data_IF_282751193365
#
_entry.id   IF_282751193365
#
_cell.length_a   1.000
_cell.length_b   1.000
_cell.length_c   1.000
_cell.angle_alpha   90.00
_cell.angle_beta   90.00
_cell.angle_gamma   90.00
#
_symmetry.space_group_name_H-M   'P 1'
#
loop_
_entity.id
_entity.type
_entity.pdbx_description
1 polymer ?
#
# COMPACT_ATOMS: atom_id res chain seq x y z
N UNK A 1 -15.94 14.13 -13.25
CA UNK A 1 -16.91 15.18 -11.93
C UNK A 1 -15.59 15.24 -11.75
N UNK A 2 -15.41 16.43 -10.33
CA UNK A 2 -14.52 17.09 -9.32
C UNK A 2 -15.14 17.02 -8.08
N UNK A 3 -14.48 17.13 -7.40
CA UNK A 3 -14.87 17.17 -5.81
C UNK A 3 -13.94 18.02 -4.97
N UNK A 4 -14.27 18.64 -4.49
CA UNK A 4 -13.29 19.79 -3.87
C UNK A 4 -13.76 20.49 -2.40
N UNK A 5 -14.82 20.19 -1.95
CA UNK A 5 -15.49 20.87 -0.82
C UNK A 5 -15.40 19.35 0.36
N UNK A 6 -14.67 19.68 1.70
CA UNK A 6 -14.39 18.89 2.55
C UNK A 6 -15.90 17.83 2.99
N UNK A 7 -15.80 17.00 3.20
CA UNK A 7 -16.35 15.83 3.62
C UNK A 7 -17.65 15.47 2.77
N UNK A 8 -17.59 16.00 1.10
CA UNK A 8 -18.66 15.72 0.22
C UNK A 8 -18.33 14.01 -0.80
N UNK A 9 -19.66 14.20 -0.91
CA UNK A 9 -19.78 12.81 -2.16
C UNK A 9 -19.94 13.74 -3.27
N UNK A 10 -19.17 12.71 -4.17
CA UNK A 10 -19.14 13.42 -5.20
C UNK A 10 -20.70 13.21 -5.93
N UNK A 11 -20.78 11.62 -5.78
CA UNK A 11 -21.92 11.16 -5.91
C UNK A 11 -22.07 10.05 -4.88
N UNK A 12 -23.88 10.05 -4.37
CA UNK A 12 -23.95 8.90 -3.70
C UNK A 12 -25.39 8.45 -4.06
N UNK A 13 -25.23 7.20 -3.98
CA UNK A 13 -26.43 5.75 -4.34
C UNK A 13 -26.71 5.27 -3.08
N UNK A 14 -27.61 5.33 -2.85
CA UNK A 14 -28.50 4.52 -1.88
C UNK A 14 -29.50 3.07 -1.92
N UNK A 15 -29.81 2.21 -1.80
CA UNK A 15 -30.25 1.24 -2.31
C UNK A 15 -30.06 0.19 -2.72
N UNK A 16 -30.52 -1.10 -2.44
CA UNK A 16 -30.50 -2.43 -2.90
C UNK A 16 -30.27 -2.54 -4.75
N UNK A 17 -29.18 -3.16 -5.09
CA UNK A 17 -29.40 -3.59 -6.20
C UNK A 17 -28.97 -1.92 -7.21
N UNK A 18 -28.26 -1.13 -6.39
CA UNK A 18 -28.48 0.11 -7.09
C UNK A 18 -26.52 -0.16 -7.96
N UNK A 19 -27.09 0.69 -9.41
CA UNK A 19 -25.72 0.71 -10.05
C UNK A 19 -24.92 1.91 -10.14
N UNK A 20 -23.68 1.68 -10.35
CA UNK A 20 -23.63 2.96 -10.70
C UNK A 20 -21.84 2.15 -11.86
N UNK A 21 -21.66 3.30 -13.04
CA UNK A 21 -20.66 3.12 -13.85
C UNK A 21 -19.71 4.74 -14.12
N UNK A 22 -18.63 4.67 -13.78
CA UNK A 22 -17.82 5.43 -13.45
C UNK A 22 -17.65 5.41 -15.38
N UNK A 23 -17.70 6.79 -16.08
CA UNK A 23 -16.69 6.43 -17.35
C UNK A 23 -16.47 7.88 -17.39
N UNK A 24 -14.88 7.97 -17.92
CA UNK A 24 -13.99 9.06 -18.25
C UNK A 24 -13.46 9.39 -16.80
N UNK A 25 -13.80 10.89 -16.31
CA UNK A 25 -12.48 11.21 -15.55
C UNK A 25 -13.32 11.51 -14.23
N UNK A 26 -12.52 11.54 -12.97
CA UNK A 26 -12.70 11.58 -11.56
C UNK A 26 -11.58 12.14 -10.86
N UNK A 27 -11.50 13.24 -10.74
CA UNK A 27 -10.52 14.11 -9.54
C UNK A 27 -11.46 14.24 -8.16
N UNK A 28 -10.48 13.87 -7.35
CA UNK A 28 -10.77 14.61 -6.00
C UNK A 28 -9.68 15.47 -5.29
N UNK A 29 -10.11 16.40 -5.02
CA UNK A 29 -9.08 17.47 -4.11
C UNK A 29 -9.73 17.68 -3.18
N UNK A 30 -10.94 17.19 -2.56
CA UNK A 30 -10.78 17.10 -1.25
C UNK A 30 -10.32 16.63 -0.17
N UNK A 31 -10.44 17.26 1.28
CA UNK A 31 -9.49 17.35 2.01
C UNK A 31 -9.91 15.61 2.76
N UNK A 32 -11.05 15.62 3.07
CA UNK A 32 -11.76 14.28 3.40
C UNK A 32 -13.16 14.41 2.45
N UNK A 33 -13.71 13.46 1.72
CA UNK A 33 -14.61 12.59 1.04
C UNK A 33 -14.61 11.91 0.49
N UNK A 34 -15.71 11.04 -0.64
CA UNK A 34 -16.23 10.26 -1.07
C UNK A 34 -16.27 10.70 -2.52
N UNK A 35 -15.52 10.18 -3.62
CA UNK A 35 -15.94 10.91 -4.98
C UNK A 35 -17.26 9.99 -5.74
N UNK A 36 -17.04 8.37 -4.91
CA UNK A 36 -18.46 7.69 -5.29
C UNK A 36 -18.62 6.71 -4.07
N UNK A 37 -19.89 7.00 -3.45
CA UNK A 37 -20.43 6.26 -2.34
C UNK A 37 -21.54 5.19 -2.85
N UNK A 38 -21.45 3.86 -2.54
CA UNK A 38 -23.01 3.64 -3.22
C UNK A 38 -23.16 2.20 -1.78
N UNK A 39 -24.01 2.18 -1.45
CA UNK A 39 -24.78 1.41 -0.57
C UNK A 39 -25.87 1.03 -0.77
N UNK A 40 -25.89 -0.42 -0.48
CA UNK A 40 -27.08 -1.32 -0.39
C UNK A 40 -26.47 -2.64 -1.56
N UNK A 41 -27.66 -3.70 -0.29
CA UNK A 41 -26.88 -5.04 -0.74
C UNK A 41 -26.97 -5.14 -2.53
N UNK A 42 -26.25 -6.83 -3.16
CA UNK A 42 -25.91 -6.97 -4.73
C UNK A 42 -25.96 -5.46 -5.40
N UNK A 43 -25.38 -4.58 -4.79
CA UNK A 43 -25.02 -3.30 -5.43
C UNK A 43 -23.97 -3.50 -6.35
N UNK A 44 -23.74 -2.80 -8.15
CA UNK A 44 -23.13 -2.46 -8.95
C UNK A 44 -21.73 -1.57 -8.10
N UNK A 45 -20.73 -1.26 -8.42
CA UNK A 45 -19.93 0.10 -8.55
C UNK A 45 -18.80 -0.39 -9.99
N UNK A 46 -19.25 0.04 -11.01
CA UNK A 46 -18.20 -0.14 -12.06
C UNK A 46 -16.93 0.69 -13.01
N UNK A 47 -15.84 1.02 -13.08
CA UNK A 47 -15.51 1.96 -13.89
C UNK A 47 -15.21 1.44 -15.15
N UNK A 48 -14.71 2.16 -16.25
CA UNK A 48 -14.70 1.66 -17.62
C UNK A 48 -13.13 1.49 -18.05
N UNK A 49 -12.92 0.73 -18.87
CA UNK A 49 -11.17 0.88 -19.19
C UNK A 49 -10.60 2.27 -19.61
N UNK A 50 -11.55 3.07 -20.16
CA UNK A 50 -11.50 4.33 -20.27
C UNK A 50 -10.83 5.64 -19.01
N UNK A 51 -11.79 5.46 -17.52
CA UNK A 51 -11.41 5.75 -16.76
C UNK A 51 -10.53 6.06 -16.12
N UNK A 52 -9.95 7.29 -15.78
CA UNK A 52 -9.22 7.93 -14.80
C UNK A 52 -9.58 8.60 -14.08
N UNK A 53 -8.78 7.87 -13.11
CA UNK A 53 -9.10 8.63 -11.20
C UNK A 53 -7.80 8.99 -10.44
N UNK A 54 -8.06 10.33 -10.07
CA UNK A 54 -6.93 11.12 -9.56
C UNK A 54 -7.36 11.14 -8.09
N UNK A 55 -7.26 10.82 -6.89
CA UNK A 55 -7.17 11.43 -5.73
C UNK A 55 -6.34 12.02 -4.76
N UNK A 56 -6.35 12.90 -4.21
CA UNK A 56 -5.57 13.40 -3.40
C UNK A 56 -5.63 13.86 -2.08
N UNK A 57 -5.23 13.96 -1.15
CA UNK A 57 -5.48 14.51 0.62
C UNK A 57 -6.25 12.96 1.09
N UNK A 58 -7.03 12.79 1.89
CA UNK A 58 -7.39 11.90 2.84
C UNK A 58 -8.84 10.97 2.39
N UNK A 59 -8.93 11.60 1.19
CA UNK A 59 -10.40 11.46 -0.03
C UNK A 59 -10.64 9.71 -0.23
N UNK A 60 -11.55 9.27 -0.50
CA UNK A 60 -11.70 7.89 -0.85
C UNK A 60 -12.74 8.15 -1.84
N UNK A 61 -11.84 7.31 -3.01
CA UNK A 61 -12.14 7.56 -4.45
C UNK A 61 -13.73 6.43 -4.83
N UNK A 62 -12.98 5.49 -4.48
CA UNK A 62 -14.68 4.57 -4.60
C UNK A 62 -15.19 4.14 -3.29
N UNK A 63 -15.97 3.96 -3.10
CA UNK A 63 -17.23 2.75 -1.80
C UNK A 63 -18.21 2.20 -2.25
N UNK A 64 -18.65 1.07 -1.67
CA UNK A 64 -19.24 -0.06 -1.57
C UNK A 64 -19.54 -0.47 0.13
N UNK A 65 -20.57 -0.06 0.20
CA UNK A 65 -21.07 -0.27 1.94
C UNK A 65 -22.28 -1.50 1.13
N UNK A 66 -22.23 -2.61 1.61
CA UNK A 66 -23.41 -3.67 1.02
C UNK A 66 -23.02 -5.12 1.20
N UNK A 67 -23.72 -6.23 1.37
CA UNK A 67 -23.57 -7.63 0.98
C UNK A 67 -23.88 -8.18 -0.60
N UNK A 68 -22.94 -9.03 -0.94
CA UNK A 68 -23.35 -9.46 -2.59
C UNK A 68 -23.11 -8.67 -3.53
N UNK A 69 -22.55 -7.78 -3.59
CA UNK A 69 -22.18 -6.30 -4.01
C UNK A 69 -21.05 -6.82 -5.22
N UNK A 70 -20.97 -6.73 -6.23
CA UNK A 70 -19.98 -6.14 -7.16
C UNK A 70 -19.28 -4.96 -7.69
N UNK A 71 -17.56 -4.78 -7.28
CA UNK A 71 -16.76 -4.01 -7.87
C UNK A 71 -16.18 -4.44 -8.90
N UNK A 72 -15.93 -3.94 -10.32
CA UNK A 72 -15.73 -3.35 -11.30
C UNK A 72 -14.27 -2.34 -11.58
N UNK A 73 -13.06 -2.66 -11.60
CA UNK A 73 -12.45 -1.63 -10.97
C UNK A 73 -11.39 -1.83 -12.61
N UNK A 74 -11.69 -1.16 -13.93
CA UNK A 74 -11.07 -0.65 -14.74
C UNK A 74 -10.45 0.39 -15.12
N UNK A 75 -9.52 0.96 -16.13
CA UNK A 75 -9.05 2.48 -16.09
C UNK A 75 -7.77 2.44 -15.22
N UNK A 76 -7.86 3.43 -15.13
CA UNK A 76 -6.12 4.22 -14.12
C UNK A 76 -6.23 4.98 -12.59
N UNK A 77 -5.51 5.03 -11.90
CA UNK A 77 -5.94 5.02 -10.71
C UNK A 77 -4.64 5.43 -10.08
N UNK A 78 -4.85 6.84 -9.72
CA UNK A 78 -3.31 7.83 -8.93
C UNK A 78 -4.09 7.93 -8.11
N UNK A 79 -3.10 7.73 -6.71
CA UNK A 79 -3.26 8.03 -5.51
C UNK A 79 -2.63 8.97 -4.61
N UNK A 80 -2.58 9.79 -4.16
CA UNK A 80 -1.87 10.57 -3.28
C UNK A 80 -2.35 11.41 -2.04
N UNK A 81 -1.04 11.72 -0.85
CA UNK A 81 -1.30 12.31 -0.05
C UNK A 81 -2.25 11.96 1.17
N UNK A 82 -2.81 10.13 1.51
CA UNK A 82 -3.09 9.60 2.38
C UNK A 82 -4.56 8.91 1.70
N UNK A 83 -5.04 9.26 0.00
CA UNK A 83 -5.83 8.20 -0.35
C UNK A 83 -6.15 7.07 -0.08
N UNK A 84 -7.50 6.92 -0.37
CA UNK A 84 -8.17 5.57 -0.37
C UNK A 84 -8.25 5.22 -2.03
N UNK A 85 -8.24 3.87 -2.70
CA UNK A 85 -9.25 3.95 -4.03
C UNK A 85 -9.88 3.62 -4.02
N UNK A 86 -10.24 2.22 -2.98
CA UNK A 86 -11.00 1.18 -3.10
C UNK A 86 -11.34 1.38 -1.64
N UNK A 87 -12.67 1.59 -0.85
CA UNK A 87 -13.42 0.92 0.65
C UNK A 87 -14.41 0.00 0.40
N UNK A 88 -14.21 -0.95 0.47
CA UNK A 88 -15.58 -2.61 0.18
C UNK A 88 -15.57 -2.18 2.02
N UNK A 89 -17.32 -2.54 2.22
CA UNK A 89 -17.77 -2.81 3.62
C UNK A 89 -18.70 -3.47 3.61
N UNK A 90 -18.63 -5.07 3.70
CA UNK A 90 -19.79 -6.00 3.48
C UNK A 90 -19.28 -7.15 3.57
N UNK A 91 -20.09 -8.61 3.14
CA UNK A 91 -19.94 -10.24 3.17
C UNK A 91 -20.49 -10.31 1.64
N UNK A 92 -19.35 -11.17 1.45
CA UNK A 92 -20.20 -11.94 0.17
C UNK A 92 -19.91 -11.07 -1.36
N UNK A 93 -18.70 -10.05 -1.20
CA UNK A 93 -18.75 -9.33 -2.32
C UNK A 93 -17.68 -9.72 -3.37
N UNK A 94 -17.89 -9.46 -4.78
CA UNK A 94 -17.11 -9.51 -5.67
C UNK A 94 -15.97 -8.66 -5.78
N UNK A 95 -14.90 -8.16 -5.94
CA UNK A 95 -14.45 -7.17 -6.26
C UNK A 95 -13.12 -7.88 -7.57
N UNK A 96 -12.95 -7.42 -8.68
CA UNK A 96 -12.43 -7.41 -9.63
C UNK A 96 -11.60 -5.81 -10.62
N UNK A 97 -10.68 -6.09 -10.10
CA UNK A 97 -9.53 -5.04 -10.46
C UNK A 97 -8.85 -5.46 -11.64
N UNK A 98 -8.87 -4.99 -12.76
CA UNK A 98 -8.43 -5.28 -14.07
C UNK A 98 -7.95 -3.54 -14.71
N UNK A 99 -7.75 -2.83 -14.02
CA UNK A 99 -7.35 -1.59 -13.88
C UNK A 99 -5.79 -1.54 -14.51
N UNK A 100 -5.22 -0.84 -15.56
CA UNK A 100 -4.18 -0.89 -16.31
C UNK A 100 -3.07 0.03 -15.29
N UNK A 101 -3.09 0.56 -14.43
CA UNK A 101 -2.41 0.91 -13.60
C UNK A 101 -2.92 1.53 -12.38
N UNK A 102 -2.81 0.93 -10.89
CA UNK A 102 -3.37 1.65 -9.36
C UNK A 102 -1.93 2.17 -9.09
N UNK A 103 -1.75 3.34 -9.21
CA UNK A 103 -0.21 4.02 -8.56
C UNK A 103 -0.62 4.83 -7.34
N UNK A 104 -0.15 4.28 -6.24
CA UNK A 104 -0.14 5.05 -4.60
C UNK A 104 1.07 5.51 -4.45
N UNK A 105 1.17 7.19 -4.23
CA UNK A 105 1.91 7.73 -3.93
C UNK A 105 1.84 8.19 -2.47
N UNK A 106 2.82 9.44 -1.95
CA UNK A 106 2.55 9.81 -0.50
C UNK A 106 3.05 8.69 0.72
N UNK A 107 2.05 9.52 1.40
CA UNK A 107 2.19 8.37 2.95
C UNK A 107 0.39 8.39 3.03
N UNK A 108 0.30 6.95 4.24
CA UNK A 108 -0.58 6.51 4.71
C UNK A 108 -1.96 6.33 3.55
N UNK A 109 -1.41 6.16 2.39
CA UNK A 109 -2.38 5.80 1.40
C UNK A 109 -2.91 4.09 1.30
N UNK A 110 -4.16 3.97 0.96
CA UNK A 110 -4.57 2.34 0.41
C UNK A 110 -4.89 2.87 -0.88
N UNK A 111 -4.58 1.60 -1.54
CA UNK A 111 -5.52 1.18 -2.77
C UNK A 111 -6.47 0.44 -3.12
N UNK A 112 -6.60 -0.67 -2.30
CA UNK A 112 -7.68 -1.39 -1.96
C UNK A 112 -7.86 -1.52 -0.33
N UNK A 113 -9.07 -1.29 0.57
CA UNK A 113 -9.51 -1.76 1.78
C UNK A 113 -10.62 -2.59 1.77
N UNK A 114 -10.92 -3.94 2.50
CA UNK A 114 -11.88 -4.22 2.51
C UNK A 114 -11.92 -4.66 3.75
N UNK A 115 -12.87 -4.85 4.56
CA UNK A 115 -13.74 -5.35 5.26
C UNK A 115 -14.62 -5.81 5.54
N UNK A 116 -14.87 -7.26 6.06
CA UNK A 116 -15.99 -8.69 6.10
C UNK A 116 -15.60 -9.42 5.59
N UNK A 117 -16.35 -10.43 5.52
CA UNK A 117 -16.27 -11.86 5.29
C UNK A 117 -16.80 -12.43 3.81
N UNK A 118 -16.26 -13.59 3.78
CA UNK A 118 -16.29 -14.49 2.47
C UNK A 118 -16.15 -13.78 1.62
N UNK A 119 -15.47 -12.27 1.11
CA UNK A 119 -15.11 -12.00 0.46
C UNK A 119 -14.44 -12.36 -1.00
N UNK A 120 -14.95 -12.12 -2.65
CA UNK A 120 -14.13 -12.85 -3.42
C UNK A 120 -12.91 -11.35 -4.42
N UNK A 121 -11.76 -11.49 -4.00
CA UNK A 121 -11.19 -10.35 -4.54
C UNK A 121 -9.96 -11.00 -5.54
N UNK A 122 -10.30 -10.24 -6.97
CA UNK A 122 -9.11 -10.90 -8.03
C UNK A 122 -8.73 -9.52 -8.56
N UNK A 123 -7.07 -9.72 -8.10
CA UNK A 123 -5.97 -8.64 -8.95
C UNK A 123 -5.49 -8.70 -10.01
N UNK A 124 -6.42 -8.55 -11.24
CA UNK A 124 -5.51 -8.94 -12.80
C UNK A 124 -4.85 -7.80 -12.70
N UNK A 125 -4.37 -6.73 -12.48
CA UNK A 125 -3.66 -5.43 -12.97
C UNK A 125 -2.39 -5.47 -12.14
N UNK A 126 -1.95 -4.63 -11.91
CA UNK A 126 -0.70 -4.27 -11.36
C UNK A 126 -0.75 -2.79 -10.27
N UNK A 127 -0.46 -2.83 -8.77
CA UNK A 127 -0.70 -1.97 -8.37
C UNK A 127 1.07 -1.67 -7.72
N UNK A 128 1.31 -0.40 -8.11
CA UNK A 128 2.51 0.04 -7.56
C UNK A 128 2.40 0.66 -6.39
N UNK A 129 3.30 0.74 -5.41
CA UNK A 129 3.33 1.94 -4.13
C UNK A 129 4.87 2.81 -4.67
N UNK A 130 4.99 3.95 -4.35
CA UNK A 130 5.86 4.91 -4.79
C UNK A 130 5.83 5.76 -3.55
N UNK A 131 6.54 6.09 -2.68
CA UNK A 131 6.62 6.91 -1.48
C UNK A 131 6.56 8.44 -2.38
N UNK A 132 6.55 9.53 -1.75
CA UNK A 132 6.78 11.16 -2.48
C UNK A 132 7.54 11.51 -1.83
N UNK A 133 9.09 11.82 -2.73
CA UNK A 133 10.41 11.74 -2.54
C UNK A 133 10.07 13.47 -1.81
N UNK A 134 9.61 14.60 -1.92
CA UNK A 134 9.32 15.66 -1.73
C UNK A 134 8.85 15.78 -0.43
N UNK A 135 8.58 14.72 0.71
CA UNK A 135 7.65 14.88 1.52
C UNK A 135 8.81 15.22 2.91
N UNK A 136 8.77 16.24 3.84
CA UNK A 136 9.71 16.03 5.13
C UNK A 136 9.54 14.90 5.46
N UNK A 137 10.96 14.44 6.00
CA UNK A 137 11.18 13.01 5.98
C UNK A 137 10.50 11.75 7.39
N UNK A 138 9.60 12.79 8.51
CA UNK A 138 9.02 12.52 9.20
C UNK A 138 7.66 11.63 8.39
N UNK A 139 7.00 12.22 7.56
CA UNK A 139 5.56 12.19 6.75
C UNK A 139 6.29 10.87 5.52
N UNK A 140 7.38 10.45 5.50
CA UNK A 140 7.93 9.49 5.01
C UNK A 140 7.73 7.83 5.09
N UNK A 141 7.83 8.22 6.42
CA UNK A 141 7.56 7.16 7.30
C UNK A 141 6.06 6.42 7.77
N UNK A 142 5.09 7.41 7.04
CA UNK A 142 3.90 6.75 7.12
C UNK A 142 3.67 5.90 6.01
N UNK A 143 2.81 4.72 6.27
CA UNK A 143 3.12 3.40 5.29
C UNK A 143 2.13 3.25 3.74
N UNK A 144 2.54 3.33 2.65
CA UNK A 144 1.65 3.39 1.29
C UNK A 144 1.46 1.98 1.99
N UNK A 145 -0.32 1.22 1.13
CA UNK A 145 -0.61 0.07 1.41
C UNK A 145 -1.32 -0.50 0.28
N UNK A 146 -0.97 -1.36 -0.47
CA UNK A 146 -1.55 -2.26 -1.90
C UNK A 146 -3.01 -2.53 -1.47
N UNK A 147 -2.84 -3.56 -0.53
CA UNK A 147 -4.08 -3.84 -0.18
C UNK A 147 -4.05 -4.45 1.63
N UNK A 148 -5.24 -4.08 1.87
CA UNK A 148 -5.68 -4.49 3.23
C UNK A 148 -6.83 -4.98 3.56
N UNK A 149 -7.42 -6.70 3.85
CA UNK A 149 -7.93 -6.79 4.48
C UNK A 149 -8.13 -7.22 5.29
N UNK A 150 -8.88 -7.08 6.16
CA UNK A 150 -9.96 -7.43 7.17
C UNK A 150 -11.07 -7.70 7.35
N UNK A 151 -11.09 -9.08 8.35
CA UNK A 151 -12.08 -10.18 8.52
C UNK A 151 -11.83 -11.58 7.99
N UNK A 152 -13.03 -12.39 7.41
CA UNK A 152 -12.69 -14.01 7.52
C UNK A 152 -12.93 -14.71 6.90
N UNK A 153 -12.55 -15.75 6.40
CA UNK A 153 -13.03 -16.86 4.92
C UNK A 153 -12.77 -15.48 3.71
N UNK A 154 -12.36 -14.81 3.40
CA UNK A 154 -11.97 -13.87 1.97
C UNK A 154 -10.64 -14.92 1.34
N UNK A 155 -11.26 -14.78 -0.03
CA UNK A 155 -10.60 -15.53 -1.02
C UNK A 155 -10.28 -14.25 -1.59
N UNK A 156 -8.66 -14.44 -2.06
CA UNK A 156 -7.37 -13.02 -2.57
C UNK A 156 -7.00 -14.00 -3.94
N UNK A 157 -7.12 -13.87 -5.25
CA UNK A 157 -6.06 -14.29 -5.77
C UNK A 157 -5.10 -12.57 -6.71
N UNK A 158 -3.92 -12.71 -6.76
CA UNK A 158 -3.44 -11.80 -7.23
C UNK A 158 -2.23 -12.02 -8.35
N UNK A 159 -2.34 -11.29 -9.59
CA UNK A 159 -1.48 -11.71 -10.46
C UNK A 159 0.09 -11.15 -10.46
N UNK A 160 -0.13 -9.78 -9.92
CA UNK A 160 0.92 -9.54 -10.13
C UNK A 160 1.16 -8.09 -9.05
N UNK A 161 2.02 -8.10 -8.24
CA UNK A 161 2.40 -6.97 -7.31
C UNK A 161 3.55 -6.09 -7.35
N UNK A 162 4.11 -4.95 -7.60
CA UNK A 162 4.70 -3.99 -7.91
C UNK A 162 5.10 -3.07 -6.64
N UNK A 163 6.06 -3.12 -5.78
CA UNK A 163 6.62 -2.29 -4.60
C UNK A 163 7.83 -1.53 -4.99
N UNK A 164 7.71 -0.13 -4.51
CA UNK A 164 8.58 0.63 -4.24
C UNK A 164 8.73 1.03 -2.85
N UNK A 165 10.38 0.73 -2.65
CA UNK A 165 10.16 0.94 -0.93
C UNK A 165 11.55 1.84 -0.96
N UNK A 166 11.15 2.73 -0.07
CA UNK A 166 12.19 4.20 -0.64
C UNK A 166 13.31 4.13 1.02
N UNK A 167 14.74 4.47 0.99
CA UNK A 167 15.23 4.61 2.42
C UNK A 167 15.87 5.82 1.84
N UNK A 168 15.90 7.11 2.53
CA UNK A 168 16.80 8.24 3.05
C UNK A 168 17.81 7.92 4.18
N UNK A 169 18.62 8.30 3.61
CA UNK A 169 19.96 8.71 4.55
C UNK A 169 20.56 10.00 5.21
N UNK A 170 20.78 10.39 6.07
CA UNK A 170 21.42 11.34 6.31
C UNK A 170 22.97 11.67 6.49
N UNK A 171 23.98 11.87 5.53
CA UNK A 171 25.09 12.62 5.26
C UNK A 171 25.11 12.87 7.29
N UNK A 172 25.89 12.68 7.93
CA UNK A 172 26.54 13.26 9.33
C UNK A 172 26.34 14.45 9.14
N UNK A 173 25.27 14.79 9.51
CA UNK A 173 25.03 16.42 10.24
C UNK A 173 26.06 16.41 11.49
N UNK A 174 26.61 17.55 11.48
CA UNK A 174 28.04 17.74 12.47
C UNK A 174 27.66 17.50 14.36
N UNK A 175 26.37 17.93 14.21
CA UNK A 175 25.62 17.82 15.71
C UNK A 175 25.14 16.16 15.73
N UNK A 176 25.08 15.21 15.02
CA UNK A 176 24.98 13.97 14.95
C UNK A 176 26.33 13.39 15.22
N UNK A 177 27.49 13.61 14.96
CA UNK A 177 28.88 13.14 15.23
C UNK A 177 28.90 12.78 16.64
N UNK A 178 28.01 13.60 17.90
CA UNK A 178 28.22 13.01 19.66
C UNK A 178 27.64 11.55 19.45
N UNK A 179 26.75 11.00 18.85
CA UNK A 179 26.08 9.65 19.41
C UNK A 179 26.16 8.60 18.22
N UNK A 180 27.74 8.33 17.74
CA UNK A 180 28.00 7.46 17.17
C UNK A 180 27.51 6.92 15.77
N UNK A 181 25.75 6.40 15.55
CA UNK A 181 25.11 6.01 14.59
C UNK A 181 25.24 6.54 13.64
N UNK A 182 24.47 6.19 12.20
CA UNK A 182 23.92 6.59 11.20
C UNK A 182 22.59 7.01 11.52
N UNK A 183 21.64 7.94 11.19
CA UNK A 183 20.51 8.49 10.94
C UNK A 183 19.99 8.15 9.37
N UNK A 184 18.76 7.60 9.35
CA UNK A 184 18.01 7.14 8.34
C UNK A 184 16.66 6.97 8.24
N UNK A 185 15.55 7.18 7.62
CA UNK A 185 14.34 6.58 7.59
C UNK A 185 13.76 5.98 5.97
N UNK A 186 13.20 4.88 6.54
CA UNK A 186 12.76 3.81 5.65
C UNK A 186 11.29 4.82 5.37
N UNK A 187 11.05 4.43 4.33
CA UNK A 187 9.24 5.01 3.53
C UNK A 187 8.97 3.53 4.02
N UNK A 188 7.86 3.61 3.94
CA UNK A 188 6.89 2.13 3.97
C UNK A 188 6.06 1.74 3.20
N UNK A 189 6.43 0.82 2.19
CA UNK A 189 5.35 0.02 1.30
C UNK A 189 5.11 -1.17 1.47
N UNK A 190 4.12 -1.24 2.11
CA UNK A 190 2.98 -2.80 2.64
C UNK A 190 2.32 -3.09 1.24
N UNK A 191 2.87 -4.32 0.86
CA UNK A 191 2.81 -4.93 -0.46
C UNK A 191 0.38 -5.29 -0.08
N UNK A 192 0.55 -6.41 1.08
CA UNK A 192 -0.32 -7.48 1.25
C UNK A 192 -0.81 -7.50 2.85
N UNK A 193 -1.85 -7.24 3.25
CA UNK A 193 -1.94 -7.34 5.14
C UNK A 193 -3.30 -7.71 5.23
N UNK A 194 -3.20 -8.96 5.42
CA UNK A 194 -4.45 -9.69 6.08
C UNK A 194 -4.39 -9.49 7.91
N UNK A 195 -5.59 -9.37 8.29
CA UNK A 195 -6.43 -9.35 9.53
C UNK A 195 -7.18 -10.81 9.55
N UNK A 196 -7.37 -11.19 10.40
CA UNK A 196 -8.11 -12.45 10.14
C UNK A 196 -8.16 -14.02 10.20
N UNK A 197 -9.35 -14.67 10.07
CA UNK A 197 -8.61 -15.70 10.51
C UNK A 197 -9.65 -17.07 9.20
N UNK A 198 -9.15 -17.69 8.18
CA UNK A 198 -9.51 -18.55 6.81
C UNK A 198 -9.68 -18.12 5.90
N UNK A 199 -8.55 -17.09 6.15
CA UNK A 199 -8.92 -16.38 4.56
C UNK A 199 -7.54 -16.91 3.75
N UNK A 200 -7.85 -16.95 2.54
CA UNK A 200 -7.03 -17.87 1.09
C UNK A 200 -6.44 -16.92 0.54
N UNK A 201 -5.01 -16.63 0.29
CA UNK A 201 -4.93 -15.50 -0.93
C UNK A 201 -3.70 -16.15 -1.54
N UNK A 202 -3.81 -15.76 -2.86
CA UNK A 202 -2.74 -16.90 -3.52
C UNK A 202 -1.96 -15.70 -4.53
N UNK A 203 -0.69 -15.65 -4.43
CA UNK A 203 0.02 -14.96 -5.35
C UNK A 203 -0.02 -15.74 -6.44
N UNK A 204 -0.25 -15.49 -7.11
CA UNK A 204 0.09 -16.36 -8.89
C UNK A 204 0.81 -16.04 -9.84
N UNK A 205 1.65 -14.52 -9.51
CA UNK A 205 2.60 -14.14 -10.81
C UNK A 205 3.89 -13.27 -9.89
N UNK A 206 4.49 -12.18 -10.69
CA UNK A 206 5.52 -12.03 -9.71
C UNK A 206 5.32 -10.93 -8.76
N UNK A 207 6.47 -10.72 -8.09
CA UNK A 207 6.41 -9.41 -6.86
C UNK A 207 7.47 -9.16 -6.94
N UNK A 208 7.87 -7.77 -6.88
CA UNK A 208 8.66 -6.97 -7.15
C UNK A 208 8.88 -6.26 -5.64
N UNK A 209 10.05 -6.46 -5.12
CA UNK A 209 10.30 -5.01 -3.86
C UNK A 209 12.07 -4.46 -4.20
N UNK A 210 11.96 -3.37 -4.75
CA UNK A 210 12.85 -2.23 -5.04
C UNK A 210 13.29 -1.02 -3.47
N UNK A 211 14.51 -1.45 -3.17
CA UNK A 211 14.79 -0.64 -1.65
C UNK A 211 15.76 0.65 -2.61
N UNK A 212 15.74 1.70 -2.52
CA UNK A 212 16.07 2.94 -3.38
C UNK A 212 17.00 3.73 -2.37
N UNK A 213 18.10 3.90 -2.07
CA UNK A 213 18.72 4.18 -0.94
C UNK A 213 19.03 5.97 -1.85
N UNK A 214 18.81 7.11 -0.75
CA UNK A 214 18.77 8.39 -1.26
C UNK A 214 19.40 9.38 -0.18
N UNK A 215 20.46 10.06 -0.66
CA UNK A 215 20.88 11.03 0.44
C UNK A 215 19.24 12.47 0.81
N UNK A 216 19.06 12.82 2.15
CA UNK A 216 18.11 13.75 2.69
C UNK A 216 18.47 15.18 1.57
N UNK A 217 17.80 16.03 0.94
CA UNK A 217 17.69 17.10 0.67
C UNK A 217 17.22 18.07 1.63
N UNK A 218 17.06 18.94 1.89
CA UNK A 218 17.47 20.08 2.41
C UNK A 218 15.24 20.19 3.15
N UNK A 219 14.85 20.68 2.56
CA UNK A 219 13.23 20.59 2.55
C UNK A 219 12.93 18.98 3.36
N UNK A 220 13.79 18.06 3.23
CA UNK A 220 13.39 16.38 3.49
C UNK A 220 14.40 16.78 5.04
N UNK A 221 14.97 17.77 5.08
CA UNK A 221 15.47 18.24 6.89
C UNK A 221 14.84 18.61 7.54
N UNK A 222 13.81 19.60 7.19
CA UNK A 222 12.43 20.21 7.38
C UNK A 222 11.77 19.78 8.73
N UNK A 223 12.18 20.07 10.17
CA UNK A 223 11.52 19.33 11.38
C UNK A 223 12.15 18.26 12.09
N UNK A 224 13.42 17.90 11.13
CA UNK A 224 14.14 16.52 12.48
C UNK A 224 14.77 17.45 13.10
N UNK A 225 14.94 17.27 14.06
CA UNK A 225 15.36 17.98 15.46
C UNK A 225 15.94 16.78 16.01
N UNK A 226 17.26 17.68 16.44
CA UNK A 226 19.09 16.89 17.06
C UNK A 226 18.41 16.06 18.52
N UNK A 227 17.11 15.92 18.43
CA UNK A 227 16.89 15.19 20.00
C UNK A 227 15.54 13.65 19.57
N UNK A 228 15.42 13.70 17.98
CA UNK A 228 14.37 12.92 17.34
C UNK A 228 15.50 11.49 17.61
N UNK A 229 15.02 10.21 18.46
CA UNK A 229 15.63 9.16 18.13
C UNK A 229 15.67 8.22 16.27
N UNK A 230 16.40 7.66 16.53
CA UNK A 230 16.31 7.16 15.11
C UNK A 230 15.60 6.60 14.39
N UNK A 231 14.81 7.66 13.38
CA UNK A 231 13.86 7.50 12.50
C UNK A 231 13.83 5.91 11.87
N UNK A 232 12.87 5.34 11.83
CA UNK A 232 12.82 3.78 11.40
C UNK A 232 13.75 3.21 10.48
N UNK A 233 14.49 2.36 11.09
CA UNK A 233 15.40 1.71 9.82
C UNK A 233 14.52 0.76 8.84
N UNK A 234 13.45 0.02 9.70
CA UNK A 234 12.86 -1.31 8.97
C UNK A 234 11.72 -0.73 8.00
N UNK A 235 11.53 -1.55 6.89
CA UNK A 235 10.97 -1.52 5.37
C UNK A 235 9.58 -1.76 5.52
N UNK A 236 8.82 -1.68 4.74
CA UNK A 236 7.40 -1.92 4.71
C UNK A 236 7.11 -3.72 4.67
N UNK A 237 6.17 -4.23 5.20
CA UNK A 237 6.21 -5.70 4.54
C UNK A 237 5.60 -5.75 3.26
N UNK A 238 6.03 -6.49 2.77
CA UNK A 238 5.02 -7.17 1.53
C UNK A 238 4.59 -8.47 1.72
N UNK A 239 4.09 -8.69 2.44
CA UNK A 239 3.22 -9.63 3.26
C UNK A 239 3.62 -9.57 4.21
N UNK A 240 1.86 -9.25 5.34
CA UNK A 240 1.63 -9.28 6.56
C UNK A 240 0.49 -10.04 6.95
N UNK A 241 0.50 -11.25 7.66
CA UNK A 241 -0.64 -11.79 7.98
C UNK A 241 -0.83 -11.87 9.28
N UNK A 242 -2.06 -11.71 10.01
CA UNK A 242 -2.22 -11.92 11.10
C UNK A 242 -3.24 -12.98 10.91
N UNK A 243 -3.45 -14.10 11.77
CA UNK A 243 -4.54 -14.53 11.89
C UNK A 243 -4.50 -16.43 11.21
N UNK A 244 -5.09 -17.22 11.64
CA UNK A 244 -4.91 -19.02 11.11
C UNK A 244 -5.57 -18.51 9.58
N UNK A 245 -5.07 -17.47 8.39
CA UNK A 245 -5.02 -17.40 7.59
C UNK A 245 -3.58 -18.16 6.49
N UNK A 246 -3.83 -18.05 5.33
CA UNK A 246 -2.97 -18.96 4.25
C UNK A 246 -2.78 -18.00 2.91
N UNK A 247 -1.17 -17.90 2.89
CA UNK A 247 -0.96 -17.12 1.74
C UNK A 247 -0.34 -18.27 1.04
N UNK A 248 -0.30 -18.00 -0.21
CA UNK A 248 0.29 -19.07 -1.06
C UNK A 248 1.29 -18.26 -2.28
N UNK A 249 2.50 -18.15 -2.45
CA UNK A 249 3.12 -17.34 -3.39
C UNK A 249 3.83 -18.31 -3.99
N UNK A 250 3.26 -18.58 -5.84
CA UNK A 250 3.49 -19.44 -6.82
C UNK A 250 4.24 -18.85 -7.73
N UNK A 251 5.28 -17.72 -7.64
CA UNK A 251 5.86 -16.96 -8.54
C UNK A 251 7.36 -16.47 -7.83
N UNK A 252 8.16 -16.19 -8.67
CA UNK A 252 9.41 -15.57 -8.55
C UNK A 252 9.05 -13.92 -7.87
N UNK A 253 9.79 -13.99 -6.07
CA UNK A 253 9.43 -13.22 -5.46
C UNK A 253 11.09 -12.40 -5.77
N UNK A 254 11.37 -11.00 -6.02
CA UNK A 254 12.38 -10.18 -6.88
C UNK A 254 12.46 -9.26 -5.86
N UNK A 255 13.78 -9.13 -4.79
CA UNK A 255 14.08 -8.28 -4.09
C UNK A 255 15.61 -7.92 -4.37
N UNK A 256 15.67 -6.40 -4.41
CA UNK A 256 16.58 -5.62 -5.17
C UNK A 256 16.70 -4.39 -3.98
N UNK A 257 18.12 -4.28 -3.90
CA UNK A 257 18.39 -2.47 -2.91
C UNK A 257 18.96 -2.67 -2.19
N UNK A 258 19.60 -1.71 -1.55
CA UNK A 258 20.47 -1.75 -0.25
C UNK A 258 19.33 -1.42 1.12
N UNK A 259 20.12 -1.84 1.83
CA UNK A 259 18.86 -2.43 3.34
C UNK A 259 19.75 -2.03 4.16
N UNK A 260 19.65 -1.28 5.28
CA UNK A 260 20.43 -1.08 6.39
C UNK A 260 20.88 -2.54 7.20
N UNK A 261 19.93 -3.09 7.68
CA UNK A 261 19.86 -4.41 8.34
C UNK A 261 19.31 -5.47 7.22
N UNK A 262 19.29 -6.73 6.85
CA UNK A 262 18.37 -8.01 6.74
C UNK A 262 16.81 -7.61 6.70
N UNK A 263 16.69 -7.49 6.00
CA UNK A 263 15.11 -6.80 6.18
C UNK A 263 14.24 -8.34 6.67
N UNK A 264 13.02 -7.95 7.13
CA UNK A 264 11.62 -8.44 7.47
C UNK A 264 10.77 -8.03 6.79
N UNK A 265 10.43 -8.99 5.39
CA UNK A 265 9.62 -8.28 4.41
C UNK A 265 8.23 -9.39 4.43
N UNK A 266 8.20 -10.43 4.58
CA UNK A 266 7.24 -11.57 5.24
C UNK A 266 7.15 -11.63 6.74
N UNK A 267 5.96 -11.63 7.10
CA UNK A 267 5.36 -11.66 8.25
C UNK A 267 3.92 -12.43 8.34
N UNK A 268 4.12 -13.41 9.31
CA UNK A 268 2.82 -14.63 9.51
C UNK A 268 2.68 -14.54 11.32
N UNK A 269 1.65 -14.62 11.64
CA UNK A 269 1.53 -14.08 13.28
C UNK A 269 0.29 -15.03 13.86
N UNK A 270 0.40 -15.32 14.63
CA UNK A 270 -1.11 -16.01 15.24
C UNK A 270 -1.84 -17.22 14.55
N UNK A 271 -1.14 -18.08 14.24
CA UNK A 271 -1.40 -19.13 13.48
C UNK A 271 -1.34 -19.03 11.70
N UNK A 272 -1.02 -17.73 11.56
CA UNK A 272 -0.95 -17.48 9.88
C UNK A 272 0.20 -18.60 9.17
N UNK A 273 -0.14 -18.83 7.78
CA UNK A 273 0.82 -19.44 6.91
C UNK A 273 1.37 -18.88 5.71
N UNK A 274 2.76 -18.73 5.74
CA UNK A 274 3.24 -18.32 4.37
C UNK A 274 3.93 -18.91 3.62
N UNK A 275 3.40 -19.92 2.39
CA UNK A 275 4.00 -20.93 1.89
C UNK A 275 4.37 -20.70 0.15
N UNK A 276 5.76 -20.90 -0.11
CA UNK A 276 6.36 -21.27 -0.83
C UNK A 276 6.16 -22.51 -1.92
N UNK A 277 4.86 -22.52 -2.87
CA UNK A 277 4.98 -23.52 -3.41
C UNK A 277 5.84 -24.17 -4.39
N UNK A 278 5.92 -25.39 -4.87
CA UNK A 278 7.15 -25.86 -5.95
C UNK A 278 7.12 -25.04 -7.68
N UNK A 279 8.39 -25.10 -7.34
CA UNK A 279 8.97 -23.51 -8.90
C UNK A 279 8.77 -21.89 -8.54
N UNK A 280 8.19 -21.92 -7.42
CA UNK A 280 8.58 -20.61 -6.50
C UNK A 280 10.19 -19.80 -6.15
N UNK A 281 10.38 -19.00 -6.42
CA UNK A 281 11.80 -18.81 -5.94
C UNK A 281 12.04 -16.94 -5.12
N UNK A 282 13.05 -17.11 -4.36
CA UNK A 282 13.30 -15.42 -3.69
C UNK A 282 14.87 -15.52 -4.18
N UNK A 283 14.67 -14.47 -5.35
CA UNK A 283 15.77 -13.81 -5.93
C UNK A 283 16.51 -12.74 -5.46
N UNK A 284 17.60 -12.66 -4.72
CA UNK A 284 18.12 -11.47 -3.61
C UNK A 284 19.75 -11.10 -4.29
N UNK A 285 20.09 -11.92 -5.42
CA UNK A 285 20.63 -11.21 -5.97
C UNK A 285 21.88 -10.03 -6.15
N UNK A 286 20.69 -9.01 -5.95
CA UNK A 286 21.01 -7.88 -6.40
C UNK A 286 20.83 -6.80 -4.82
N UNK A 287 20.22 -7.71 -3.42
CA UNK A 287 20.33 -7.18 -2.34
C UNK A 287 21.40 -6.98 -1.50
N UNK A 288 21.79 -5.78 -1.17
CA UNK A 288 22.85 -5.53 -0.59
C UNK A 288 22.76 -5.00 1.26
N UNK A 289 23.24 -5.69 2.26
CA UNK A 289 23.36 -4.78 3.53
C UNK A 289 24.56 -4.00 3.22
N UNK A 290 24.00 -2.85 3.91
CA UNK A 290 24.79 -1.93 3.91
C UNK A 290 25.89 -1.84 5.05
N UNK A 291 27.25 -2.35 5.57
CA UNK A 291 27.63 -1.63 6.31
C UNK A 291 27.13 -0.77 7.29
N UNK A 292 26.39 -1.14 8.62
CA UNK A 292 26.66 0.05 9.44
C UNK A 292 28.17 1.12 9.84
N UNK A 293 28.17 1.62 9.10
CA UNK A 293 29.05 2.87 9.10
C UNK A 293 29.95 2.90 10.17
N UNK A 294 30.92 2.22 10.91
CA UNK A 294 31.31 2.40 12.44
C UNK A 294 32.52 4.12 11.93
N UNK A 295 31.95 4.73 12.52
CA UNK A 295 32.56 5.58 12.28
C UNK A 295 33.42 5.93 13.53
N UNK A 296 34.86 6.42 13.44
CA UNK A 296 35.68 6.69 14.70
C UNK A 296 34.85 6.96 15.61
N UNK A 297 34.66 7.59 16.98
CA UNK A 297 34.91 7.94 17.80
C UNK A 297 35.95 9.16 17.87
N UNK A 298 34.88 10.48 18.27
CA UNK A 298 35.47 11.84 18.29
C UNK A 298 36.68 11.54 19.67
N UNK A 299 38.71 11.70 18.67
CA UNK A 299 39.09 11.89 20.07
C UNK A 299 38.61 12.82 20.77
N UNK A 300 38.98 13.21 21.89
CA UNK A 300 38.58 14.04 22.84
C UNK A 300 39.86 15.57 22.73
#
# INVERSE_FOLDING_TARGET
>A
MEVLHAHAAGTRLTGDMARYIEQGRLDLHTPQGHGVQVTGNNALLHTEPDSQIDVTHSATALSLAGDRGAVRMEGRMTLNRSATGLALTGHRNLVKISSGDIRVRGGNSFAVKVRGNSNKIELDGTISLRPDELRPARQLAEPLTAMWIKGNDNHVDINSLGLDGQLLRLDRPRWLARHGNTFGITARSNGLRIEGDGNQVWINGPVFYRQVTKPLTDNQRAGISDTDELLRLHPGLMVDVNGKSSVLLKHKINIRGAFASTPTLFRASNGATLTLVQGASLETGELRIMDPVTFPSPTR
#
